data_IF_595143886596
#
_entry.id   IF_595143886596
#
_cell.length_a   1.000
_cell.length_b   1.000
_cell.length_c   1.000
_cell.angle_alpha   90.00
_cell.angle_beta   90.00
_cell.angle_gamma   90.00
#
_symmetry.space_group_name_H-M   'P 1'
#
loop_
_entity.id
_entity.type
_entity.pdbx_description
1 polymer ?
#
# COMPACT_ATOMS: atom_id res chain seq x y z
N UNK A 1 37.95 -43.04 14.42
CA UNK A 1 37.48 -42.89 13.05
C UNK A 1 36.37 -42.65 12.97
N UNK A 2 35.65 -41.90 13.52
CA UNK A 2 34.62 -40.94 14.17
C UNK A 2 34.09 -39.68 13.04
N UNK A 3 33.50 -40.64 12.19
CA UNK A 3 32.95 -40.03 11.55
C UNK A 3 31.96 -39.09 11.49
N UNK A 4 31.36 -37.85 12.80
CA UNK A 4 30.15 -36.98 13.04
C UNK A 4 30.34 -36.60 12.28
N UNK A 5 29.24 -36.50 10.85
CA UNK A 5 28.49 -35.86 10.29
C UNK A 5 28.25 -34.12 10.77
N UNK A 6 29.26 -33.01 9.81
CA UNK A 6 28.49 -31.86 9.56
C UNK A 6 27.14 -31.61 9.19
N UNK A 7 26.80 -31.17 9.83
CA UNK A 7 25.24 -30.73 9.64
C UNK A 7 24.94 -28.97 9.61
N UNK A 8 25.86 -28.76 8.69
CA UNK A 8 25.49 -27.25 7.86
C UNK A 8 24.17 -27.34 7.71
N UNK A 9 22.76 -26.48 8.62
CA UNK A 9 21.77 -26.84 8.67
C UNK A 9 21.73 -25.23 7.30
N UNK A 10 21.68 -25.40 6.15
CA UNK A 10 21.37 -24.81 5.62
C UNK A 10 19.38 -24.11 5.59
N UNK A 11 19.82 -22.69 5.75
CA UNK A 11 18.52 -21.60 5.12
C UNK A 11 17.13 -22.05 5.65
N UNK A 12 16.08 -21.28 5.87
CA UNK A 12 16.56 -19.94 4.77
C UNK A 12 15.70 -18.80 4.89
N UNK A 13 15.94 -18.04 3.81
CA UNK A 13 15.58 -16.44 4.22
C UNK A 13 14.31 -16.36 3.78
N UNK A 14 13.04 -16.96 4.23
CA UNK A 14 11.80 -17.06 4.52
C UNK A 14 10.67 -16.09 5.54
N UNK A 15 12.11 -15.57 6.24
CA UNK A 15 11.09 -15.10 7.77
C UNK A 15 10.27 -14.15 7.25
N UNK A 16 10.51 -13.24 6.02
CA UNK A 16 9.94 -12.03 6.28
C UNK A 16 8.17 -11.71 6.17
N UNK A 17 7.68 -12.76 5.19
CA UNK A 17 6.54 -13.26 5.05
C UNK A 17 5.80 -13.26 6.04
N UNK A 18 6.14 -14.43 7.04
CA UNK A 18 5.75 -14.93 8.36
C UNK A 18 5.25 -13.76 8.89
N UNK A 19 6.28 -13.02 9.26
CA UNK A 19 5.60 -11.51 10.23
C UNK A 19 4.42 -10.74 9.46
N UNK A 20 4.11 -10.63 8.66
CA UNK A 20 3.31 -9.90 8.09
C UNK A 20 1.88 -10.50 7.95
N UNK A 21 1.92 -11.87 8.62
CA UNK A 21 0.58 -12.16 8.37
C UNK A 21 -0.09 -12.57 9.99
N UNK A 22 1.09 -12.61 10.84
CA UNK A 22 0.53 -12.39 12.22
C UNK A 22 0.30 -10.74 12.48
N UNK A 23 0.35 -10.27 11.47
CA UNK A 23 -0.38 -8.61 11.36
C UNK A 23 -1.30 -8.45 10.72
N UNK A 24 -1.77 -9.26 10.16
CA UNK A 24 -3.30 -9.66 9.75
C UNK A 24 -4.40 -10.66 10.99
N UNK A 25 -3.75 -11.67 11.16
CA UNK A 25 -4.21 -12.63 12.26
C UNK A 25 -4.55 -11.39 13.65
N UNK A 26 -4.40 -10.38 13.92
CA UNK A 26 -4.92 -10.00 14.59
C UNK A 26 -6.40 -10.39 15.22
N UNK A 27 -6.14 -11.61 16.17
CA UNK A 27 -7.40 -12.10 16.93
C UNK A 27 -8.26 -10.86 17.59
N UNK A 28 -9.59 -10.93 16.72
CA UNK A 28 -11.07 -10.74 17.30
C UNK A 28 -10.73 -9.13 18.59
N UNK A 29 -11.10 -8.07 17.56
CA UNK A 29 -11.78 -7.15 18.58
C UNK A 29 -11.76 -5.51 18.01
N UNK A 30 -10.52 -5.18 17.46
CA UNK A 30 -10.27 -4.25 16.51
C UNK A 30 -10.24 -3.89 14.93
N UNK A 31 -11.50 -3.55 14.35
CA UNK A 31 -11.25 -3.60 12.68
C UNK A 31 -10.33 -4.19 11.62
N UNK A 32 -10.81 -5.22 11.00
CA UNK A 32 -9.89 -6.37 10.28
C UNK A 32 -9.14 -5.35 9.09
N UNK A 33 -8.23 -6.10 9.33
CA UNK A 33 -6.44 -5.63 8.64
C UNK A 33 -7.11 -4.89 7.15
N UNK A 34 -7.83 -5.70 6.19
CA UNK A 34 -8.60 -5.35 5.37
C UNK A 34 -8.73 -3.57 5.27
N UNK A 35 -9.27 -3.24 6.04
CA UNK A 35 -9.90 -1.95 6.22
C UNK A 35 -8.97 -0.87 6.46
N UNK A 36 -7.76 -1.43 6.80
CA UNK A 36 -6.53 -0.51 7.30
C UNK A 36 -6.00 -0.31 5.79
N UNK A 37 -5.81 -1.11 5.09
CA UNK A 37 -5.31 -1.23 3.73
C UNK A 37 -6.45 -0.17 2.69
N UNK A 38 -7.32 -0.23 3.05
CA UNK A 38 -8.72 0.72 2.56
C UNK A 38 -8.00 2.59 2.91
N UNK A 39 -8.25 2.07 4.07
CA UNK A 39 -7.97 3.70 4.49
C UNK A 39 -6.53 4.18 4.45
N UNK A 40 -5.38 3.61 4.68
CA UNK A 40 -4.36 4.25 3.74
C UNK A 40 -4.34 4.46 1.99
N UNK A 41 -4.68 3.42 1.34
CA UNK A 41 -4.95 3.88 0.07
C UNK A 41 -6.04 5.15 -0.47
N UNK A 42 -7.41 4.96 0.56
CA UNK A 42 -8.36 6.29 0.72
C UNK A 42 -7.61 7.09 0.48
N UNK A 43 -7.00 7.48 1.66
CA UNK A 43 -6.35 8.79 2.38
C UNK A 43 -4.70 9.24 1.34
N UNK A 44 -4.30 7.89 0.53
CA UNK A 44 -3.49 9.05 -0.41
C UNK A 44 -3.81 9.45 -1.81
N UNK A 45 -5.24 9.02 -1.79
CA UNK A 45 -6.13 9.49 -3.10
C UNK A 45 -6.46 10.46 -2.61
N UNK A 46 -6.81 11.12 -1.58
CA UNK A 46 -7.90 12.07 -1.14
C UNK A 46 -6.69 13.11 -1.02
N UNK A 47 -5.45 12.76 -0.31
CA UNK A 47 -4.22 13.64 -0.68
C UNK A 47 -3.66 14.07 -1.91
N UNK A 48 -3.74 12.84 -2.70
CA UNK A 48 -3.54 13.38 -4.29
C UNK A 48 -4.21 14.35 -4.69
N UNK A 49 -5.28 14.49 -4.86
CA UNK A 49 -6.80 14.71 -4.88
C UNK A 49 -6.73 16.33 -4.66
N UNK A 50 -6.81 16.43 -2.95
CA UNK A 50 -6.39 17.67 -2.84
C UNK A 50 -5.39 18.89 -3.68
N UNK A 51 -4.55 18.34 -4.03
CA UNK A 51 -3.66 19.03 -4.86
C UNK A 51 -3.58 18.69 -6.39
N UNK A 52 -4.34 18.06 -6.96
CA UNK A 52 -4.34 17.61 -8.17
C UNK A 52 -6.15 18.61 -8.63
N UNK A 53 -6.72 18.31 -7.90
CA UNK A 53 -8.13 19.01 -8.33
C UNK A 53 -7.90 20.48 -8.76
N UNK A 54 -7.55 21.47 -7.71
CA UNK A 54 -7.32 23.14 -8.18
C UNK A 54 -6.68 23.11 -9.76
N UNK A 55 -5.61 22.09 -9.76
CA UNK A 55 -5.43 22.41 -11.65
C UNK A 55 -5.99 21.56 -12.80
N UNK A 56 -6.50 20.53 -12.42
CA UNK A 56 -7.87 20.13 -13.05
C UNK A 56 -9.13 20.86 -13.17
N UNK A 57 -9.29 21.98 -12.53
CA UNK A 57 -10.40 22.92 -12.78
C UNK A 57 -9.64 24.11 -13.31
N UNK A 58 -8.54 24.45 -12.81
CA UNK A 58 -8.23 25.32 -14.06
C UNK A 58 -7.99 24.73 -15.76
N UNK A 59 -7.76 24.09 -15.73
CA UNK A 59 -7.37 23.26 -16.94
C UNK A 59 -8.80 23.24 -17.88
N UNK A 60 -9.93 22.71 -17.18
CA UNK A 60 -11.29 22.46 -17.47
C UNK A 60 -11.76 24.04 -17.72
N UNK A 61 -11.43 24.84 -17.00
CA UNK A 61 -11.71 26.16 -17.74
C UNK A 61 -10.66 26.82 -18.99
N UNK A 62 -10.01 26.42 -18.66
CA UNK A 62 -9.25 27.29 -19.71
C UNK A 62 -9.85 26.49 -21.17
N UNK A 63 -9.92 25.01 -21.20
CA UNK A 63 -10.58 24.00 -22.29
C UNK A 63 -11.63 24.78 -22.80
N UNK A 64 -12.96 25.16 -21.82
CA UNK A 64 -13.67 25.60 -22.05
C UNK A 64 -13.93 26.99 -22.76
N UNK A 65 -12.92 27.99 -22.42
CA UNK A 65 -13.18 28.93 -22.86
C UNK A 65 -12.35 29.00 -24.32
N UNK A 66 -11.48 28.31 -24.63
CA UNK A 66 -10.95 28.09 -26.00
C UNK A 66 -12.06 27.06 -26.72
N UNK A 67 -12.71 26.65 -26.68
CA UNK A 67 -13.99 26.14 -27.28
C UNK A 67 -14.99 26.88 -27.17
N UNK A 68 -15.64 28.18 -26.78
CA UNK A 68 -16.46 28.89 -26.26
C UNK A 68 -16.32 29.75 -27.12
N UNK A 69 -14.83 30.46 -27.72
CA UNK A 69 -14.98 30.98 -29.00
C UNK A 69 -14.91 32.64 -28.64
N UNK A 70 -14.26 32.56 -27.43
CA UNK A 70 -13.58 34.22 -27.00
C UNK A 70 -12.79 34.34 -26.72
#
# INVERSE_FOLDING_TARGET
>A
MTARTQEHRRRPWHDVTTRFRAFIDDEAGDVPGWVLVTLMTAGLVVLIWAVAGPALTSLFEQAIQRVSGL
#
